data_IF_803577563973
#
_entry.id   IF_803577563973
#
_cell.length_a   1.000
_cell.length_b   1.000
_cell.length_c   1.000
_cell.angle_alpha   90.00
_cell.angle_beta   90.00
_cell.angle_gamma   90.00
#
_symmetry.space_group_name_H-M   'P 1'
#
loop_
_entity.id
_entity.type
_entity.pdbx_description
1 polymer ?
#
# COMPACT_ATOMS: atom_id res chain seq x y z
N UNK A 1 -19.68 -9.74 12.37
CA UNK A 1 -18.65 -8.69 13.15
C UNK A 1 -17.36 -9.43 12.88
N UNK A 2 -16.88 -10.49 12.83
CA UNK A 2 -15.77 -11.52 12.71
C UNK A 2 -14.95 -11.18 11.29
N UNK A 3 -15.73 -11.55 10.09
CA UNK A 3 -15.34 -10.87 8.80
C UNK A 3 -14.69 -9.55 9.00
N UNK A 4 -15.30 -8.36 9.56
CA UNK A 4 -14.74 -7.06 9.36
C UNK A 4 -13.63 -6.81 9.79
N UNK A 5 -12.99 -7.55 11.09
CA UNK A 5 -11.64 -7.75 11.94
C UNK A 5 -10.79 -8.22 11.07
N UNK A 6 -11.41 -9.13 10.13
CA UNK A 6 -10.28 -10.14 9.11
C UNK A 6 -10.13 -8.88 8.10
N UNK A 7 -10.90 -8.52 7.59
CA UNK A 7 -10.78 -7.45 6.45
C UNK A 7 -9.41 -6.10 6.99
N UNK A 8 -9.86 -5.79 7.88
CA UNK A 8 -9.14 -4.63 8.39
C UNK A 8 -7.62 -5.28 8.75
N UNK A 9 -7.71 -6.35 9.71
CA UNK A 9 -6.21 -6.91 9.58
C UNK A 9 -5.57 -7.06 8.64
N UNK A 10 -6.15 -7.61 7.69
CA UNK A 10 -5.16 -7.82 6.17
C UNK A 10 -5.15 -6.30 5.40
N UNK A 11 -5.85 -5.45 5.74
CA UNK A 11 -5.38 -4.51 5.19
C UNK A 11 -4.57 -3.14 5.89
N UNK A 12 -4.42 -3.42 7.20
CA UNK A 12 -3.33 -2.99 7.52
C UNK A 12 -2.15 -3.67 7.71
N UNK A 13 -2.06 -5.25 7.66
CA UNK A 13 -0.71 -5.85 7.16
C UNK A 13 -0.25 -5.44 5.77
N UNK A 14 -1.11 -5.15 4.57
CA UNK A 14 -0.64 -4.60 3.25
C UNK A 14 -0.20 -3.37 3.27
N UNK A 15 -1.19 -2.06 4.13
CA UNK A 15 -0.64 -0.85 4.58
C UNK A 15 0.82 -0.69 4.93
N UNK A 16 1.31 -1.61 6.13
CA UNK A 16 2.37 -1.25 6.76
C UNK A 16 3.42 -2.03 5.86
N UNK A 17 3.33 -2.92 4.90
CA UNK A 17 4.35 -3.80 3.91
C UNK A 17 4.49 -2.38 2.97
N UNK A 18 3.67 -1.30 2.11
CA UNK A 18 3.73 -0.85 1.84
C UNK A 18 4.48 0.33 2.01
N UNK A 19 3.97 0.86 3.28
CA UNK A 19 4.61 2.54 4.17
C UNK A 19 6.78 1.39 3.83
N UNK A 20 6.89 0.09 4.65
CA UNK A 20 8.20 -0.17 4.84
C UNK A 20 8.47 -0.43 3.22
N UNK A 21 7.88 -0.65 1.90
CA UNK A 21 8.82 -0.73 0.75
C UNK A 21 8.95 1.00 0.43
N UNK A 22 8.30 2.33 0.50
CA UNK A 22 8.22 3.69 0.36
C UNK A 22 9.70 4.24 1.14
N UNK A 23 9.33 3.77 2.20
CA UNK A 23 11.09 3.90 3.47
C UNK A 23 12.19 3.56 2.73
N UNK A 24 12.47 2.20 2.13
CA UNK A 24 13.34 1.72 1.58
C UNK A 24 13.83 2.19 0.40
N UNK A 25 13.06 2.92 -0.19
CA UNK A 25 13.11 3.33 -1.89
C UNK A 25 12.83 5.03 -1.78
N UNK A 26 13.94 5.33 -0.11
CA UNK A 26 14.29 6.93 0.17
C UNK A 26 12.72 8.03 0.24
N UNK A 27 11.75 7.57 0.16
CA UNK A 27 11.00 8.38 0.67
C UNK A 27 10.30 8.92 1.81
N UNK A 28 10.32 10.05 1.70
CA UNK A 28 10.37 10.90 2.98
C UNK A 28 8.59 9.73 4.24
N UNK A 29 9.10 10.11 5.35
CA UNK A 29 8.49 9.36 6.26
C UNK A 29 7.06 10.01 6.38
N UNK A 30 6.88 11.21 6.23
CA UNK A 30 5.82 12.84 6.12
C UNK A 30 4.99 12.30 4.69
N UNK A 31 5.38 11.31 4.13
CA UNK A 31 4.42 11.23 2.56
C UNK A 31 4.44 9.49 3.04
N UNK A 32 5.00 9.05 3.33
CA UNK A 32 4.56 7.27 3.85
C UNK A 32 3.53 7.00 4.95
N UNK A 33 3.33 8.19 5.52
CA UNK A 33 2.44 8.03 6.77
C UNK A 33 1.11 8.14 5.90
N UNK A 34 0.98 8.50 4.73
CA UNK A 34 -0.36 8.91 3.78
C UNK A 34 -0.75 7.39 3.42
N UNK A 35 0.04 6.75 3.48
CA UNK A 35 -0.86 5.30 3.27
C UNK A 35 -1.67 4.67 4.54
N UNK A 36 -2.93 4.51 4.34
CA UNK A 36 -3.69 4.33 5.51
C UNK A 36 -4.72 3.03 4.60
N UNK A 37 -4.99 2.04 5.60
CA UNK A 37 -5.96 1.13 6.01
C UNK A 37 -7.43 1.55 5.30
N UNK A 38 -8.04 1.02 4.96
CA UNK A 38 -9.67 1.19 4.71
C UNK A 38 -10.43 0.14 4.50
N UNK A 39 -11.35 -0.59 5.13
CA UNK A 39 -12.03 -0.79 5.09
C UNK A 39 -13.74 -0.79 4.72
N UNK A 40 -13.97 -1.11 3.33
CA UNK A 40 -15.70 -0.82 2.82
C UNK A 40 -16.74 -1.58 3.59
N UNK A 41 -17.67 -1.22 3.62
CA UNK A 41 -18.98 -1.40 4.50
C UNK A 41 -19.26 -3.14 3.78
N UNK A 42 -18.66 -3.61 2.40
CA UNK A 42 -19.14 -4.78 1.71
C UNK A 42 -18.04 -6.04 2.21
N UNK A 43 -16.88 -5.18 3.26
CA UNK A 43 -16.00 -6.61 3.69
C UNK A 43 -14.45 -6.48 2.41
N UNK A 44 -14.84 -5.48 2.18
CA UNK A 44 -13.46 -5.53 1.29
C UNK A 44 -12.62 -4.48 1.83
N UNK A 45 -11.23 -4.65 1.75
CA UNK A 45 -10.29 -3.98 2.43
C UNK A 45 -9.75 -3.44 0.86
N UNK A 46 -9.41 -2.39 1.20
CA UNK A 46 -8.52 -1.32 0.50
C UNK A 46 -7.81 -0.57 1.00
N UNK A 47 -6.60 -0.31 -0.03
CA UNK A 47 -4.91 0.49 0.77
C UNK A 47 -5.20 1.89 -0.17
N UNK A 48 -5.66 2.80 1.19
CA UNK A 48 -5.54 4.13 0.01
C UNK A 48 -4.35 4.74 0.34
N UNK A 49 -3.56 4.71 -0.73
CA UNK A 49 -2.52 5.17 -0.98
C UNK A 49 -2.83 7.48 -1.43
N UNK A 50 -2.77 7.97 -0.22
CA UNK A 50 -2.99 9.30 -0.19
C UNK A 50 -2.40 9.79 -1.54
N UNK A 51 -2.72 11.15 -1.71
CA UNK A 51 -1.89 12.08 -2.50
C UNK A 51 -0.60 11.85 -2.81
N UNK A 52 0.46 11.01 -2.89
CA UNK A 52 1.74 10.48 -2.79
C UNK A 52 2.23 11.57 -4.00
N UNK A 53 2.96 13.06 -3.83
CA UNK A 53 3.67 13.28 -4.74
C UNK A 53 4.19 12.28 -5.77
N UNK A 54 3.93 13.05 -7.00
CA UNK A 54 4.27 11.74 -8.32
C UNK A 54 5.76 11.40 -8.26
N UNK A 55 6.83 12.01 -7.76
CA UNK A 55 8.10 11.65 -7.59
C UNK A 55 8.38 10.13 -6.54
N UNK A 56 7.63 10.44 -5.97
CA UNK A 56 7.62 8.97 -4.26
C UNK A 56 6.61 8.04 -5.28
N UNK A 57 5.42 7.85 -5.67
CA UNK A 57 4.41 7.11 -6.85
C UNK A 57 5.66 6.50 -7.77
N UNK A 58 6.48 7.30 -8.62
CA UNK A 58 8.06 6.99 -9.66
C UNK A 58 8.42 6.11 -8.63
N UNK A 59 8.90 6.27 -7.56
CA UNK A 59 10.19 5.69 -6.96
C UNK A 59 10.00 4.81 -6.14
N UNK A 60 8.26 4.33 -5.97
CA UNK A 60 8.07 2.92 -5.84
C UNK A 60 8.18 2.36 -6.67
N UNK A 61 7.52 2.67 -7.95
CA UNK A 61 6.84 1.58 -9.21
C UNK A 61 8.37 1.27 -9.67
N UNK A 62 9.60 2.10 -9.54
CA UNK A 62 10.98 1.76 -10.37
C UNK A 62 11.67 0.87 -9.58
N UNK A 63 11.19 0.49 -7.86
CA UNK A 63 11.61 -0.58 -6.65
C UNK A 63 11.00 -1.48 -7.03
N UNK A 64 9.36 -1.64 -7.79
CA UNK A 64 8.80 -3.23 -8.14
C UNK A 64 9.86 -3.70 -9.11
N UNK A 65 9.53 -5.02 -9.03
CA UNK A 65 10.64 -5.87 -9.84
C UNK A 65 9.42 -5.47 -11.19
N UNK A 66 9.56 -5.17 -12.02
CA UNK A 66 9.09 -5.26 -13.60
C UNK A 66 8.11 -6.57 -13.82
N UNK A 67 6.80 -6.30 -13.69
CA UNK A 67 5.61 -7.43 -13.61
C UNK A 67 6.54 -8.22 -14.86
N UNK A 68 6.69 -9.18 -13.99
CA UNK A 68 6.84 -10.70 -15.30
C UNK A 68 5.88 -10.38 -16.39
N UNK A 69 6.31 -10.29 -17.38
CA UNK A 69 4.87 -10.76 -18.46
C UNK A 69 4.91 -11.90 -17.84
N UNK A 70 3.87 -12.37 -17.96
CA UNK A 70 3.74 -14.29 -17.60
C UNK A 70 4.25 -14.84 -18.53
N UNK A 71 5.26 -15.31 -18.64
CA UNK A 71 5.59 -16.79 -19.28
C UNK A 71 4.25 -16.82 -19.41
N UNK A 72 4.29 -17.33 -20.80
CA UNK A 72 3.28 -18.11 -21.85
C UNK A 72 2.62 -19.22 -21.27
#
# INVERSE_FOLDING_TARGET
MSQYKSALAEAEHTAALLRAALQRTGVPEHEVSRVRALVAGKGRAYVEIGALPVGSAVALLNALPPTSEASS
#
